data_IF_991899142965
#
_entry.id   IF_991899142965
#
_cell.length_a   1.000
_cell.length_b   1.000
_cell.length_c   1.000
_cell.angle_alpha   90.00
_cell.angle_beta   90.00
_cell.angle_gamma   90.00
#
_symmetry.space_group_name_H-M   'P 1'
#
loop_
_entity.id
_entity.type
_entity.pdbx_description
1 polymer ?
#
# COMPACT_ATOMS: atom_id res chain seq x y z
N UNK A 1 -0.38 -13.45 17.73
CA UNK A 1 -0.22 -13.01 16.77
C UNK A 1 -0.90 -12.79 15.58
N UNK A 2 -1.81 -13.86 15.49
CA UNK A 2 -2.96 -14.43 13.88
C UNK A 2 -3.82 -13.46 14.23
N UNK A 3 -4.26 -13.25 15.52
CA UNK A 3 -5.88 -12.58 15.70
C UNK A 3 -5.76 -10.98 15.65
N UNK A 4 -4.67 -10.73 15.68
CA UNK A 4 -5.08 -8.81 15.77
C UNK A 4 -4.48 -8.71 14.15
N UNK A 5 -3.91 -9.31 13.28
CA UNK A 5 -3.85 -9.18 12.35
C UNK A 5 -5.02 -9.32 11.12
N UNK A 6 -5.54 -10.51 11.50
CA UNK A 6 -7.41 -10.36 10.94
C UNK A 6 -8.27 -9.53 11.57
N UNK A 7 -7.85 -8.57 12.50
CA UNK A 7 -8.58 -7.68 12.85
C UNK A 7 -8.57 -6.03 12.05
N UNK A 8 -7.23 -5.91 11.56
CA UNK A 8 -6.71 -4.38 11.21
C UNK A 8 -6.84 -4.78 10.13
N UNK A 9 -6.88 -6.34 9.27
CA UNK A 9 -7.75 -6.27 8.41
C UNK A 9 -8.86 -5.94 7.60
N UNK A 10 -9.89 -6.42 8.41
CA UNK A 10 -11.58 -6.21 8.65
C UNK A 10 -11.41 -4.51 8.53
N UNK A 11 -10.83 -4.09 9.46
CA UNK A 11 -10.97 -2.47 9.61
C UNK A 11 -10.38 -1.74 8.54
N UNK A 12 -9.52 -2.20 7.33
CA UNK A 12 -8.94 -1.52 6.91
C UNK A 12 -10.47 -1.79 5.00
N UNK A 13 -10.53 -3.09 5.06
CA UNK A 13 -11.70 -3.43 3.96
C UNK A 13 -12.92 -2.56 4.46
N UNK A 14 -13.69 -2.44 5.99
CA UNK A 14 -14.86 -1.36 6.23
C UNK A 14 -14.26 0.21 5.47
N UNK A 15 -13.35 0.41 6.15
CA UNK A 15 -12.97 2.11 5.52
C UNK A 15 -13.08 2.11 4.04
N UNK A 16 -12.74 1.08 3.50
CA UNK A 16 -12.86 1.69 2.23
C UNK A 16 -14.10 1.24 1.47
N UNK A 17 -14.80 0.32 2.32
CA UNK A 17 -16.49 0.34 1.52
C UNK A 17 -16.63 1.33 2.01
N UNK A 18 -17.07 2.28 3.37
CA UNK A 18 -17.43 3.71 3.41
C UNK A 18 -16.40 4.55 2.79
N UNK A 19 -15.87 4.35 1.98
CA UNK A 19 -15.15 5.36 1.70
C UNK A 19 -15.45 6.34 0.10
N UNK A 20 -17.16 6.08 0.29
CA UNK A 20 -17.86 6.86 -0.82
C UNK A 20 -16.92 8.02 -2.12
N UNK A 21 -16.33 9.25 -1.46
CA UNK A 21 -16.04 9.75 -2.48
C UNK A 21 -14.50 9.05 -2.90
N UNK A 22 -13.58 8.32 -2.07
CA UNK A 22 -12.35 7.69 -2.68
C UNK A 22 -11.08 8.63 -2.17
N UNK A 23 -11.68 9.34 -1.26
CA UNK A 23 -10.59 10.12 -0.16
C UNK A 23 -9.39 9.59 -0.34
N UNK A 24 -9.91 8.51 1.03
CA UNK A 24 -9.38 7.97 1.97
C UNK A 24 -8.47 7.03 0.85
N UNK A 25 -8.88 5.82 0.16
CA UNK A 25 -8.24 4.91 -0.57
C UNK A 25 -7.37 5.85 -1.52
N UNK A 26 -7.53 7.38 -2.34
CA UNK A 26 -6.73 8.29 -2.44
C UNK A 26 -5.01 9.11 -1.47
N UNK A 27 -5.68 8.59 -0.17
CA UNK A 27 -4.75 8.96 1.07
C UNK A 27 -3.79 7.79 1.19
N UNK A 28 -3.95 6.50 1.20
CA UNK A 28 -3.46 5.25 1.02
C UNK A 28 -2.62 5.47 -0.23
N UNK A 29 -2.94 5.56 -0.93
CA UNK A 29 -1.95 5.23 -2.27
C UNK A 29 -0.81 6.43 -2.52
N UNK A 30 -1.33 7.27 -2.10
CA UNK A 30 -0.15 8.62 -2.04
C UNK A 30 0.76 8.53 -1.07
N UNK A 31 -0.01 7.79 0.12
CA UNK A 31 1.19 7.37 1.27
C UNK A 31 2.24 6.06 0.40
N UNK A 32 1.62 5.39 0.08
CA UNK A 32 2.30 4.16 -0.48
C UNK A 32 3.26 4.39 -1.68
N UNK A 33 3.19 5.21 -2.62
CA UNK A 33 3.48 6.06 -3.82
C UNK A 33 4.95 6.95 -3.08
N UNK A 34 4.78 7.65 -2.08
CA UNK A 34 5.71 8.41 -1.26
C UNK A 34 6.75 7.65 -0.53
N UNK A 35 6.37 6.71 0.01
CA UNK A 35 7.35 5.61 1.02
C UNK A 35 8.11 4.99 -0.35
N UNK A 36 7.57 4.48 -1.13
CA UNK A 36 8.26 3.80 -2.36
C UNK A 36 9.04 4.95 -2.68
N UNK A 37 8.71 6.24 -3.35
CA UNK A 37 9.85 7.24 -3.82
C UNK A 37 10.77 7.15 -2.92
N UNK A 38 10.66 7.23 -1.38
CA UNK A 38 12.01 7.53 -0.19
C UNK A 38 12.55 6.27 -0.60
N UNK A 39 11.98 5.13 -0.54
CA UNK A 39 13.02 3.78 -0.50
C UNK A 39 13.71 3.52 -1.75
N UNK A 40 13.22 4.14 -2.87
CA UNK A 40 14.21 4.25 -4.36
C UNK A 40 15.51 5.54 -4.30
N UNK A 41 14.81 6.45 -3.55
CA UNK A 41 16.03 7.75 -3.35
C UNK A 41 17.28 7.30 -2.31
N UNK A 42 16.66 5.95 -1.26
CA UNK A 42 17.37 5.50 -0.58
C UNK A 42 18.77 4.72 -1.41
N UNK A 43 17.94 3.61 -2.08
CA UNK A 43 18.71 2.67 -2.83
C UNK A 43 19.57 3.56 -3.87
N UNK A 44 19.24 4.80 -4.36
CA UNK A 44 19.96 5.21 -5.74
C UNK A 44 21.38 6.51 -4.87
N UNK A 45 21.52 6.58 -3.30
CA UNK A 45 22.83 6.60 -2.28
C UNK A 45 23.76 6.01 -2.47
N UNK A 46 23.55 5.14 -2.43
CA UNK A 46 24.27 3.82 -2.31
C UNK A 46 24.58 2.79 -1.67
N UNK A 47 23.96 1.62 -1.30
CA UNK A 47 23.77 0.87 -0.20
C UNK A 47 24.42 -0.52 -0.49
N UNK A 48 24.74 -1.49 0.38
CA UNK A 48 25.47 -2.64 0.26
C UNK A 48 24.31 -3.42 -0.51
N UNK A 49 24.79 -4.59 -1.87
CA UNK A 49 24.15 -5.43 -2.07
C UNK A 49 22.92 -5.81 -1.77
N UNK A 50 23.08 -6.53 -0.54
CA UNK A 50 21.89 -7.57 0.51
C UNK A 50 21.02 -6.28 1.04
N UNK A 51 21.57 -4.96 1.29
CA UNK A 51 20.43 -3.81 1.33
C UNK A 51 19.61 -3.72 0.33
N UNK A 52 20.11 -3.67 -0.98
CA UNK A 52 19.68 -3.18 -2.10
C UNK A 52 18.41 -4.34 -2.60
N UNK A 53 18.50 -5.34 -2.61
CA UNK A 53 17.92 -6.24 -2.86
C UNK A 53 16.50 -5.76 -1.63
N UNK A 54 17.37 -5.85 -0.68
CA UNK A 54 15.37 -5.69 0.22
C UNK A 54 15.08 -4.74 0.20
N UNK A 55 15.29 -3.11 -0.29
CA UNK A 55 14.87 -2.18 -0.33
C UNK A 55 14.21 -2.25 -1.34
N UNK A 56 14.60 -2.76 -2.67
CA UNK A 56 14.04 -3.15 -4.06
C UNK A 56 12.83 -3.65 -3.57
N UNK A 57 12.49 -5.38 -3.63
CA UNK A 57 11.34 -5.95 -2.67
C UNK A 57 10.64 -5.30 -2.28
N UNK A 58 10.78 -4.05 -0.71
CA UNK A 58 9.87 -3.64 -0.20
C UNK A 58 9.78 -2.45 -1.23
N UNK A 59 10.12 -2.06 -1.82
CA UNK A 59 9.77 -0.80 -3.28
C UNK A 59 8.49 -1.09 -3.63
N UNK A 60 8.90 -2.67 -4.51
CA UNK A 60 8.30 -3.35 -5.43
C UNK A 60 6.74 -3.88 -4.45
N UNK A 61 6.47 -4.30 -2.66
CA UNK A 61 5.62 -4.25 -2.50
C UNK A 61 4.49 -3.05 -1.81
N UNK A 62 5.66 -2.06 -1.50
CA UNK A 62 4.24 -0.55 -2.04
C UNK A 62 3.43 -0.41 -2.84
N UNK A 63 4.78 -0.38 -4.66
CA UNK A 63 3.77 -0.15 -5.74
C UNK A 63 2.63 -0.99 -5.23
N UNK A 64 2.73 -2.35 -5.09
CA UNK A 64 1.79 -3.31 -5.40
C UNK A 64 0.10 -3.32 -4.49
N UNK A 65 1.17 -2.81 -3.02
CA UNK A 65 -0.19 -2.45 -2.30
C UNK A 65 -1.04 -1.47 -2.46
N UNK A 66 -0.28 0.37 -3.06
CA UNK A 66 -1.12 0.68 -3.54
C UNK A 66 -2.63 0.37 -5.00
N UNK A 67 -1.45 -1.10 -5.72
CA UNK A 67 -2.39 -1.57 -6.34
C UNK A 67 -3.80 -2.00 -6.12
N UNK A 68 -3.59 -2.68 -5.42
CA UNK A 68 -4.79 -3.62 -4.36
C UNK A 68 -5.54 -2.57 -4.02
N UNK A 69 -5.33 -1.40 -2.96
CA UNK A 69 -5.92 -0.84 -2.67
C UNK A 69 -6.90 -0.14 -3.79
N UNK A 70 -6.57 0.64 -4.90
CA UNK A 70 -7.15 0.78 -6.13
C UNK A 70 -8.44 0.17 -6.55
N UNK A 71 -8.22 -1.47 -6.64
CA UNK A 71 -8.71 -2.92 -7.24
C UNK A 71 -10.09 -2.61 -6.32
N UNK A 72 -9.94 -3.08 -5.00
CA UNK A 72 -10.28 -3.27 -3.83
C UNK A 72 -11.28 -2.23 -4.04
N UNK A 73 -10.77 -0.96 -3.98
CA UNK A 73 -12.32 0.18 -3.95
C UNK A 73 -12.89 0.30 -5.22
N UNK A 74 -12.44 -0.32 -6.24
CA UNK A 74 -13.35 -0.05 -7.59
C UNK A 74 -14.16 -1.08 -7.56
N UNK A 75 -13.64 -2.67 -6.95
CA UNK A 75 -14.49 -3.56 -7.22
C UNK A 75 -15.86 -3.12 -6.09
N UNK A 76 -15.36 -2.74 -4.91
CA UNK A 76 -16.37 -1.89 -4.15
C UNK A 76 -17.71 -1.56 -4.66
N UNK A 77 -17.09 -0.51 -5.54
CA UNK A 77 -18.39 -0.07 -6.03
C UNK A 77 -18.93 -0.49 -7.36
N UNK A 78 -18.04 -1.25 -7.99
CA UNK A 78 -19.06 -1.70 -9.46
C UNK A 78 -20.15 -3.18 -8.88
N UNK A 79 -19.86 -3.37 -8.20
CA UNK A 79 -20.91 -4.92 -7.22
C UNK A 79 -21.95 -3.68 -6.47
N UNK A 80 -22.42 -2.30 -6.93
CA UNK A 80 -23.11 -1.47 -5.87
C UNK A 80 -24.00 -1.48 -6.89
#
# INVERSE_FOLDING_TARGET
>A
MMQQQQEAHMALEKSLADDASGQFKNELISEFTMRSQEVRVAMNRGVPPEQYQKLQKFSQALDAAAQVVDEMWSRLRQTG
#
